data_IF_139112380861
#
_entry.id   IF_139112380861
#
_cell.length_a   1.000
_cell.length_b   1.000
_cell.length_c   1.000
_cell.angle_alpha   90.00
_cell.angle_beta   90.00
_cell.angle_gamma   90.00
#
_symmetry.space_group_name_H-M   'P 1'
#
loop_
_entity.id
_entity.type
_entity.pdbx_description
1 polymer ?
#
# COMPACT_ATOMS: atom_id res chain seq x y z
N UNK A 1 -19.72 0.69 31.09
CA UNK A 1 -19.43 0.86 29.91
C UNK A 1 -19.84 1.36 28.67
N UNK A 2 -19.33 3.11 28.47
CA UNK A 2 -20.28 4.09 27.59
C UNK A 2 -19.58 3.44 26.16
N UNK A 3 -20.42 2.75 25.09
CA UNK A 3 -19.85 2.45 23.85
C UNK A 3 -19.48 3.01 23.60
N UNK A 4 -18.06 3.64 23.02
CA UNK A 4 -17.70 4.43 22.04
C UNK A 4 -18.04 3.76 20.59
N UNK A 5 -19.18 4.86 19.91
CA UNK A 5 -19.49 4.32 18.92
C UNK A 5 -18.99 5.32 18.07
N UNK A 6 -18.66 4.74 16.59
CA UNK A 6 -18.24 5.44 15.30
C UNK A 6 -18.81 6.55 14.71
N UNK A 7 -18.43 7.66 14.81
CA UNK A 7 -19.19 8.77 14.28
C UNK A 7 -20.04 8.54 12.64
N UNK A 8 -20.77 8.19 12.37
CA UNK A 8 -21.52 7.60 11.22
C UNK A 8 -21.81 9.05 10.43
N UNK A 9 -21.89 9.00 9.07
CA UNK A 9 -21.48 9.62 8.03
C UNK A 9 -20.91 11.27 8.10
N UNK A 10 -19.42 10.47 8.85
CA UNK A 10 -18.08 11.96 9.31
C UNK A 10 -17.27 12.06 7.73
N UNK A 11 -17.64 11.09 6.77
CA UNK A 11 -16.09 11.03 5.93
C UNK A 11 -17.27 10.75 4.49
N UNK A 12 -17.00 11.63 3.59
CA UNK A 12 -17.55 11.22 2.13
C UNK A 12 -17.02 10.80 0.95
N UNK A 13 -17.62 10.63 -0.03
CA UNK A 13 -16.69 9.50 -0.47
C UNK A 13 -15.29 9.78 -0.87
N UNK A 14 -15.37 10.83 -1.56
CA UNK A 14 -13.62 11.66 -1.83
C UNK A 14 -13.00 11.33 -0.34
N UNK A 15 -13.30 11.54 0.81
CA UNK A 15 -12.61 10.89 1.62
C UNK A 15 -12.16 9.68 1.95
N UNK A 16 -13.34 9.09 1.85
CA UNK A 16 -12.94 7.75 1.94
C UNK A 16 -11.94 7.08 0.55
N UNK A 17 -12.25 7.37 -0.22
CA UNK A 17 -11.10 7.12 -1.58
C UNK A 17 -9.99 7.62 -1.21
N UNK A 18 -9.66 8.89 -0.67
CA UNK A 18 -8.55 9.47 -0.47
C UNK A 18 -8.02 8.41 0.46
N UNK A 19 -8.57 8.38 1.96
CA UNK A 19 -7.90 7.52 2.81
C UNK A 19 -7.66 6.21 2.60
N UNK A 20 -8.35 5.50 1.40
CA UNK A 20 -7.81 4.34 0.69
C UNK A 20 -7.02 4.20 0.20
N UNK A 21 -6.05 5.51 -0.84
CA UNK A 21 -5.26 5.48 -1.83
C UNK A 21 -4.26 5.60 -1.01
N UNK A 22 -4.55 6.28 -0.02
CA UNK A 22 -3.41 7.00 1.40
C UNK A 22 -2.70 5.89 2.01
N UNK A 23 -3.74 5.01 2.44
CA UNK A 23 -3.92 3.41 3.10
C UNK A 23 -2.51 2.99 2.05
N UNK A 24 -2.83 2.78 0.86
CA UNK A 24 -1.73 1.79 -0.01
C UNK A 24 -0.18 2.53 -0.02
N UNK A 25 0.08 3.55 0.26
CA UNK A 25 1.52 4.29 0.58
C UNK A 25 1.81 4.23 -0.61
N UNK A 26 1.44 5.32 -1.69
CA UNK A 26 1.82 5.19 -3.20
C UNK A 26 3.09 5.46 -3.65
N UNK A 27 3.74 5.92 -2.96
CA UNK A 27 5.37 6.02 -3.23
C UNK A 27 6.44 4.70 -2.43
N UNK A 28 6.02 4.56 -1.32
CA UNK A 28 6.91 3.60 -0.08
C UNK A 28 6.86 2.76 -0.72
N UNK A 29 5.88 1.59 -0.94
CA UNK A 29 5.63 0.54 -0.94
C UNK A 29 5.82 -0.04 -2.70
N UNK A 30 5.36 0.89 -3.58
CA UNK A 30 5.87 1.15 -4.90
C UNK A 30 7.68 0.76 -5.33
N UNK A 31 8.24 1.83 -4.30
CA UNK A 31 9.69 1.40 -4.61
C UNK A 31 10.09 0.41 -4.37
N UNK A 32 9.66 -0.15 -3.35
CA UNK A 32 10.15 -1.29 -3.39
C UNK A 32 9.37 -2.76 -4.18
N UNK A 33 8.20 -2.40 -4.18
CA UNK A 33 7.62 -4.15 -5.32
C UNK A 33 7.82 -3.50 -6.91
N UNK A 34 8.46 -2.46 -6.89
CA UNK A 34 8.94 -1.84 -8.14
C UNK A 34 10.14 -2.44 -8.62
N UNK A 35 10.54 -2.55 -7.24
CA UNK A 35 12.46 -2.74 -7.30
C UNK A 35 12.51 -4.57 -7.26
N UNK A 36 11.56 -4.93 -6.76
CA UNK A 36 11.43 -6.62 -6.92
C UNK A 36 11.01 -7.42 -7.59
N UNK A 37 10.06 -6.59 -8.45
CA UNK A 37 9.46 -6.90 -10.24
C UNK A 37 10.48 -6.54 -10.77
N UNK A 38 11.21 -5.89 -10.98
CA UNK A 38 12.64 -5.99 -11.88
C UNK A 38 13.43 -6.66 -11.66
N UNK A 39 13.49 -7.10 -10.27
CA UNK A 39 14.10 -8.58 -10.19
C UNK A 39 14.36 -9.32 -10.55
N UNK A 40 12.82 -9.69 -10.59
CA UNK A 40 12.72 -11.09 -11.01
C UNK A 40 12.18 -11.15 -12.55
N UNK A 41 11.33 -10.05 -13.26
CA UNK A 41 10.42 -9.77 -14.39
C UNK A 41 11.45 -9.25 -15.32
N UNK A 42 12.35 -8.82 -14.77
CA UNK A 42 13.13 -7.41 -15.85
C UNK A 42 12.60 -6.80 -16.73
N UNK A 43 12.56 -6.84 -18.01
CA UNK A 43 12.38 -5.65 -18.51
C UNK A 43 10.77 -6.17 -18.49
N UNK A 44 10.14 -7.25 -18.68
CA UNK A 44 8.76 -7.80 -18.36
C UNK A 44 8.29 -7.03 -17.34
N UNK A 45 8.75 -6.45 -16.72
CA UNK A 45 8.10 -5.75 -15.00
C UNK A 45 6.93 -4.52 -15.33
N UNK A 46 6.79 -3.77 -16.54
CA UNK A 46 5.84 -3.15 -16.41
C UNK A 46 4.70 -3.78 -17.13
N UNK A 47 4.97 -5.11 -17.83
CA UNK A 47 3.70 -5.90 -18.21
C UNK A 47 3.46 -6.72 -16.96
N UNK A 48 3.76 -6.85 -16.03
CA UNK A 48 3.67 -7.75 -15.05
C UNK A 48 2.21 -6.64 -13.63
N UNK A 49 2.95 -5.26 -13.86
CA UNK A 49 2.14 -4.29 -13.27
C UNK A 49 0.60 -3.79 -13.87
N UNK A 50 0.41 -4.27 -15.69
CA UNK A 50 -1.02 -4.16 -16.10
C UNK A 50 -1.50 -5.13 -15.70
N UNK A 51 -0.97 -6.55 -16.21
CA UNK A 51 -1.53 -7.98 -15.96
C UNK A 51 -2.26 -8.23 -14.73
N UNK A 52 -0.55 -8.19 -13.28
CA UNK A 52 -1.24 -8.08 -11.95
C UNK A 52 -2.28 -6.93 -11.81
N UNK A 53 -2.48 -6.22 -12.10
CA UNK A 53 -3.38 -5.28 -11.48
C UNK A 53 -4.80 -5.51 -11.99
N UNK A 54 -4.91 -5.82 -13.70
CA UNK A 54 -6.12 -6.84 -13.90
C UNK A 54 -6.43 -8.28 -13.18
N UNK A 55 -5.64 -8.67 -12.51
CA UNK A 55 -6.00 -9.56 -11.37
C UNK A 55 -6.32 -8.98 -10.10
N UNK A 56 -5.84 -7.88 -10.03
CA UNK A 56 -5.93 -7.55 -8.49
C UNK A 56 -7.34 -6.87 -8.46
N UNK A 57 -8.26 -6.20 -9.68
CA UNK A 57 -9.94 -6.45 -9.75
C UNK A 57 -10.94 -8.04 -9.27
N UNK A 58 -10.05 -8.87 -9.92
CA UNK A 58 -10.76 -9.69 -9.48
C UNK A 58 -11.03 -10.04 -7.51
N UNK A 59 -9.33 -9.70 -7.29
CA UNK A 59 -9.98 -9.78 -5.89
C UNK A 59 -10.68 -8.38 -4.42
N UNK A 60 -10.56 -7.39 -5.82
CA UNK A 60 -11.45 -6.13 -5.09
C UNK A 60 -13.27 -6.34 -5.20
N UNK A 61 -13.39 -7.41 -6.21
CA UNK A 61 -15.17 -7.80 -6.88
C UNK A 61 -15.60 -8.44 -5.57
N UNK A 62 -14.57 -9.48 -4.51
CA UNK A 62 -14.58 -9.90 -3.81
C UNK A 62 -15.29 -9.41 -2.51
N UNK A 63 -14.29 -8.42 -1.98
CA UNK A 63 -14.42 -7.43 -1.41
C UNK A 63 -16.04 -6.68 -1.37
N UNK A 64 -15.51 -6.15 -2.66
CA UNK A 64 -17.20 -4.99 -2.49
C UNK A 64 -18.06 -6.01 -2.34
N UNK A 65 -18.30 -7.38 -2.91
CA UNK A 65 -19.49 -7.71 -2.59
C UNK A 65 -19.74 -8.16 -1.35
N UNK A 66 -18.79 -8.41 -0.35
CA UNK A 66 -19.21 -8.52 1.26
C UNK A 66 -19.61 -7.27 1.56
N UNK A 67 -18.87 -6.26 1.09
CA UNK A 67 -19.20 -4.87 1.63
C UNK A 67 -20.72 -4.58 1.46
N UNK A 68 -21.08 -5.25 0.57
CA UNK A 68 -22.76 -4.65 0.09
C UNK A 68 -23.85 -5.10 1.04
N UNK A 69 -23.17 -6.04 2.07
CA UNK A 69 -23.85 -7.19 3.27
C UNK A 69 -23.55 -7.05 4.12
N UNK A 70 -22.01 -6.25 4.89
CA UNK A 70 -21.64 -6.77 5.89
C UNK A 70 -21.46 -4.81 6.41
N UNK A 71 -21.98 -4.02 6.92
CA UNK A 71 -21.08 -2.71 7.22
C UNK A 71 -20.60 -2.52 8.90
N UNK A 72 -19.53 -3.09 8.86
CA UNK A 72 -18.69 -3.00 9.75
C UNK A 72 -17.28 -2.37 9.76
N UNK A 73 -16.82 -1.68 10.83
CA UNK A 73 -15.44 -1.24 10.91
C UNK A 73 -14.63 -2.31 11.34
N UNK A 74 -14.79 -3.18 12.05
CA UNK A 74 -14.46 -5.03 12.07
C UNK A 74 -14.07 -5.70 10.33
N UNK A 75 -14.17 -5.21 9.68
CA UNK A 75 -13.75 -5.46 8.33
C UNK A 75 -13.81 -6.78 7.97
N UNK A 76 -12.84 -8.22 7.49
CA UNK A 76 -12.51 -8.87 7.03
C UNK A 76 -13.06 -9.67 8.29
N UNK A 77 -12.77 -9.80 9.33
CA UNK A 77 -12.96 -10.27 10.65
C UNK A 77 -15.01 -10.30 10.86
N UNK A 78 -15.36 -9.62 10.12
CA UNK A 78 -17.07 -9.14 9.86
C UNK A 78 -17.60 -9.85 9.06
N UNK A 79 -16.59 -9.89 7.84
CA UNK A 79 -16.96 -10.98 6.76
C UNK A 79 -17.31 -12.27 6.89
N UNK A 80 -16.05 -12.55 7.41
CA UNK A 80 -16.25 -13.84 8.16
C UNK A 80 -17.81 -14.71 9.36
N UNK A 81 -17.22 -14.10 9.75
CA UNK A 81 -18.90 -13.75 11.19
C UNK A 81 -19.80 -13.98 10.54
N UNK A 82 -20.19 -13.32 9.81
CA UNK A 82 -21.66 -12.80 8.77
C UNK A 82 -21.80 -13.91 7.91
N UNK A 83 -20.63 -14.55 7.70
CA UNK A 83 -20.57 -15.68 6.48
C UNK A 83 -20.75 -17.18 6.86
N UNK A 84 -20.02 -17.11 7.94
CA UNK A 84 -19.37 -18.71 8.63
C UNK A 84 -20.68 -18.92 10.15
N UNK A 85 -20.54 -17.68 10.33
CA UNK A 85 -20.75 -18.04 12.17
C UNK A 85 -19.92 -18.81 12.90
N UNK A 86 -18.96 -18.87 12.81
CA UNK A 86 -17.98 -18.96 13.16
C UNK A 86 -17.32 -18.66 13.98
N UNK A 87 -17.00 -17.99 15.41
CA UNK A 87 -16.31 -16.93 16.48
C UNK A 87 -14.73 -17.57 16.05
N UNK A 88 -14.27 -18.80 16.04
CA UNK A 88 -13.42 -19.18 15.69
C UNK A 88 -12.28 -18.66 14.71
N UNK A 89 -12.59 -18.59 13.43
CA UNK A 89 -12.32 -18.25 12.00
C UNK A 89 -12.57 -17.15 12.25
N UNK A 90 -13.49 -16.35 13.25
CA UNK A 90 -13.32 -15.01 12.52
C UNK A 90 -12.08 -14.66 13.76
N UNK A 91 -12.23 -14.49 14.93
CA UNK A 91 -11.28 -14.71 15.59
C UNK A 91 -9.83 -14.60 15.04
N UNK A 92 -9.31 -15.49 14.40
CA UNK A 92 -7.85 -16.30 13.61
C UNK A 92 -7.95 -15.10 12.62
N UNK A 93 -8.95 -14.71 11.96
CA UNK A 93 -8.88 -13.64 10.72
C UNK A 93 -8.68 -12.02 11.59
N UNK A 94 -9.27 -12.04 12.64
CA UNK A 94 -8.66 -10.54 13.42
C UNK A 94 -7.82 -10.62 13.64
N UNK A 95 -6.59 -11.70 14.72
CA UNK A 95 -5.12 -11.73 14.24
C UNK A 95 -4.50 -11.50 13.17
N UNK A 96 -4.49 -12.04 11.81
CA UNK A 96 -4.09 -11.77 10.52
C UNK A 96 -4.20 -10.45 10.54
N UNK A 97 -5.45 -9.81 10.39
CA UNK A 97 -5.60 -8.60 10.32
C UNK A 97 -5.00 -7.60 10.82
N UNK A 98 -4.84 -7.97 12.38
CA UNK A 98 -3.85 -6.92 13.35
C UNK A 98 -2.39 -6.80 12.61
N UNK A 99 -2.21 -8.13 12.74
CA UNK A 99 -0.65 -8.53 12.22
C UNK A 99 -0.12 -7.97 11.27
N UNK A 100 -1.30 -7.70 10.14
CA UNK A 100 -1.50 -6.97 8.67
C UNK A 100 -1.53 -6.05 8.85
N UNK A 101 -1.77 -5.17 9.39
CA UNK A 101 -1.85 -3.76 10.13
C UNK A 101 -0.57 -2.92 10.57
N UNK A 102 -0.01 -4.09 11.31
CA UNK A 102 1.50 -3.79 11.77
C UNK A 102 2.40 -3.46 10.52
N UNK A 103 2.47 -4.40 9.61
CA UNK A 103 3.84 -4.63 8.44
C UNK A 103 3.43 -3.03 7.92
N UNK A 104 2.88 -2.41 7.60
CA UNK A 104 3.08 -0.75 7.04
C UNK A 104 3.76 0.07 7.16
N UNK A 105 3.97 -0.18 9.21
CA UNK A 105 4.94 0.86 10.08
C UNK A 105 6.31 -0.26 10.05
N UNK A 106 6.41 -1.08 10.05
CA UNK A 106 7.57 -1.63 9.84
C UNK A 106 8.66 -1.44 8.89
N UNK A 107 7.15 -1.67 7.53
CA UNK A 107 7.68 -1.33 5.90
C UNK A 107 8.67 0.15 5.96
N UNK A 108 7.21 1.32 6.56
CA UNK A 108 7.85 2.39 6.56
C UNK A 108 9.45 2.67 7.34
N UNK A 109 9.28 2.35 7.90
CA UNK A 109 10.50 2.54 9.11
C UNK A 109 11.77 1.81 8.08
N UNK A 110 11.70 0.59 7.04
CA UNK A 110 12.86 0.04 6.93
C UNK A 110 13.13 0.81 5.57
N UNK A 111 12.39 1.20 5.20
CA UNK A 111 12.08 2.03 3.63
C UNK A 111 12.99 3.34 3.66
N UNK A 112 12.98 4.28 4.51
CA UNK A 112 13.94 5.40 4.89
C UNK A 112 14.86 5.35 5.38
N UNK A 113 15.12 4.24 6.45
CA UNK A 113 16.35 3.91 6.72
C UNK A 113 17.53 3.26 5.05
N UNK A 114 16.51 2.76 4.48
CA UNK A 114 17.56 1.90 3.20
C UNK A 114 17.20 2.86 2.19
N UNK A 115 16.39 3.53 2.14
CA UNK A 115 16.47 4.89 1.20
C UNK A 115 17.30 6.58 1.10
N UNK A 116 17.87 6.64 2.34
CA UNK A 116 19.03 7.74 2.83
C UNK A 116 20.36 7.06 2.20
N UNK A 117 20.63 6.31 2.91
CA UNK A 117 22.08 5.64 2.40
C UNK A 117 22.44 5.74 0.83
N UNK A 118 21.18 5.22 0.13
CA UNK A 118 20.89 5.23 -1.32
C UNK A 118 21.05 6.47 -1.88
N UNK A 119 19.91 7.16 -1.25
CA UNK A 119 20.12 8.55 -1.88
C UNK A 119 21.77 9.39 -1.55
N UNK A 120 21.88 9.25 -0.46
CA UNK A 120 23.21 9.98 -0.46
C UNK A 120 24.77 9.69 -1.48
N UNK A 121 24.56 8.19 -1.86
CA UNK A 121 25.33 7.48 -2.68
C UNK A 121 25.36 7.98 -3.75
N UNK A 122 23.50 8.09 -4.36
CA UNK A 122 23.66 8.01 -5.92
C UNK A 122 23.58 9.97 -5.90
N UNK A 123 23.15 10.57 -5.39
CA UNK A 123 23.28 12.17 -5.47
C UNK A 123 24.50 13.20 -4.99
N UNK A 124 25.01 12.13 -3.84
CA UNK A 124 26.33 12.66 -3.39
C UNK A 124 27.66 11.75 -3.24
N UNK A 125 27.43 11.23 -3.98
CA UNK A 125 28.74 9.72 -4.08
C UNK A 125 29.27 10.14 -2.82
N UNK A 126 28.78 10.13 -1.85
CA UNK A 126 29.44 9.75 0.50
C UNK A 126 28.31 8.67 0.42
N UNK A 127 29.22 7.89 1.33
CA UNK A 127 28.90 6.41 2.19
C UNK A 127 28.88 7.34 3.25
N UNK A 128 27.15 6.98 4.00
CA UNK A 128 27.02 7.09 5.47
C UNK A 128 27.29 6.46 6.32
N UNK A 129 27.89 6.47 7.55
CA UNK A 129 28.05 5.72 8.77
C UNK A 129 27.22 4.80 8.92
N UNK A 130 27.17 3.54 9.23
CA UNK A 130 25.74 2.31 9.73
C UNK A 130 25.02 2.65 10.46
N UNK A 131 25.04 3.67 11.63
CA UNK A 131 24.14 3.41 12.49
C UNK A 131 23.22 4.96 11.59
N UNK A 132 23.59 5.63 10.48
CA UNK A 132 22.82 6.52 10.02
C UNK A 132 20.72 5.87 9.45
N UNK A 133 21.31 4.84 8.88
CA UNK A 133 20.07 4.08 8.49
C UNK A 133 18.93 3.84 9.79
N UNK A 134 20.06 3.34 10.93
CA UNK A 134 19.33 2.94 12.43
C UNK A 134 18.55 4.00 12.70
N UNK A 135 19.05 5.34 13.09
CA UNK A 135 18.39 6.14 13.22
C UNK A 135 17.23 6.71 12.73
N UNK A 136 17.69 6.76 10.97
CA UNK A 136 16.62 7.20 10.26
C UNK A 136 14.92 6.38 10.36
N UNK A 137 15.46 4.86 10.46
CA UNK A 137 14.40 4.21 10.62
C UNK A 137 13.16 4.57 12.36
N UNK A 138 14.12 4.81 13.11
CA UNK A 138 13.72 5.22 14.18
C UNK A 138 12.81 6.64 14.22
N UNK A 139 13.67 7.26 13.99
CA UNK A 139 12.84 8.76 13.56
C UNK A 139 11.23 8.36 13.00
N UNK A 140 11.37 7.61 12.02
CA UNK A 140 9.93 7.70 11.21
C UNK A 140 8.80 6.89 12.47
N UNK A 141 9.53 5.90 12.82
CA UNK A 141 8.43 5.18 14.75
C UNK A 141 8.06 6.14 15.45
N UNK A 142 9.09 7.24 15.59
CA UNK A 142 8.60 8.15 16.84
C UNK A 142 7.63 9.34 15.54
N UNK A 143 7.85 9.53 15.00
CA UNK A 143 7.02 10.35 14.06
C UNK A 143 5.34 9.82 14.08
N UNK A 144 5.68 8.56 13.54
CA UNK A 144 4.13 7.81 13.39
C UNK A 144 3.26 7.98 14.34
N UNK A 145 4.08 7.78 15.61
CA UNK A 145 3.51 7.49 16.99
C UNK A 145 3.10 8.82 17.04
N UNK A 146 4.50 10.03 17.29
CA UNK A 146 3.60 11.26 17.63
C UNK A 146 2.36 11.67 16.62
N UNK A 147 2.52 11.47 15.41
CA UNK A 147 1.04 11.83 15.04
C UNK A 147 -0.31 10.86 14.92
N UNK A 148 0.13 9.64 15.32
CA UNK A 148 -1.01 8.89 15.55
C UNK A 148 -1.66 9.36 17.26
N UNK A 149 -0.91 9.97 18.35
CA UNK A 149 -0.90 10.15 19.32
C UNK A 149 -1.80 11.89 19.51
N UNK A 150 -1.59 12.52 18.94
CA UNK A 150 -1.65 13.66 18.55
C UNK A 150 -3.35 14.05 17.71
N UNK A 151 -3.71 12.37 17.54
CA UNK A 151 -5.44 12.36 16.82
C UNK A 151 -5.50 12.30 15.53
N UNK A 152 -6.97 11.21 15.36
CA UNK A 152 -7.04 11.14 14.09
C UNK A 152 -7.30 11.89 12.88
N UNK A 153 -8.16 13.01 13.17
CA UNK A 153 -8.52 14.22 12.75
C UNK A 153 -6.79 14.82 12.12
N UNK A 154 -6.35 14.99 12.75
CA UNK A 154 -4.61 15.38 12.39
C UNK A 154 -4.07 14.54 11.57
N UNK A 155 -3.71 13.60 11.67
CA UNK A 155 -3.29 12.22 11.32
C UNK A 155 -3.62 12.62 9.52
N UNK A 156 -5.32 12.50 9.93
CA UNK A 156 -6.29 12.48 8.07
C UNK A 156 -5.82 12.93 7.40
N UNK A 157 -5.58 14.21 8.22
CA UNK A 157 -5.42 15.96 7.08
C UNK A 157 -3.86 15.96 6.76
N UNK A 158 -2.83 15.37 7.52
CA UNK A 158 -1.35 15.28 7.42
C UNK A 158 -1.34 14.23 6.12
N UNK A 159 -1.74 12.95 6.31
CA UNK A 159 -1.81 12.05 5.55
C UNK A 159 -2.17 12.27 4.01
N UNK A 160 -3.57 13.04 3.74
CA UNK A 160 -4.29 13.65 2.38
C UNK A 160 -3.08 14.33 2.03
N UNK A 161 -2.41 15.42 2.40
CA UNK A 161 -1.85 16.16 2.13
C UNK A 161 -0.32 15.42 1.78
N UNK A 162 0.09 14.71 2.43
CA UNK A 162 1.20 13.96 1.68
C UNK A 162 1.08 13.00 1.46
N UNK A 163 0.21 12.27 1.04
CA UNK A 163 -0.18 11.28 -0.21
C UNK A 163 -0.31 11.86 -1.45
N UNK A 164 -1.05 13.18 -1.56
CA UNK A 164 -1.72 13.65 -2.62
C UNK A 164 -0.22 14.19 -3.65
N UNK A 165 0.80 14.96 -2.65
CA UNK A 165 1.91 15.32 -2.94
C UNK A 165 2.97 14.23 -3.49
N UNK A 166 2.80 12.83 -2.60
CA UNK A 166 3.63 11.68 -2.92
C UNK A 166 3.11 11.31 -4.56
N UNK A 167 1.71 11.32 -5.10
CA UNK A 167 1.36 10.60 -5.89
C UNK A 167 1.51 11.94 -7.37
N UNK A 168 1.63 13.36 -7.46
CA UNK A 168 2.13 14.17 -8.05
C UNK A 168 3.45 14.01 -8.22
N UNK A 169 4.25 14.28 -7.55
CA UNK A 169 5.64 13.91 -7.67
C UNK A 169 5.92 12.73 -8.53
N UNK A 170 5.55 11.26 -7.96
CA UNK A 170 5.50 9.98 -8.54
C UNK A 170 5.52 9.98 -9.86
N UNK A 171 4.13 10.83 -10.16
CA UNK A 171 3.42 10.86 -11.68
C UNK A 171 3.81 11.60 -12.51
N UNK A 172 4.79 13.15 -12.45
CA UNK A 172 5.75 13.77 -13.05
C UNK A 172 6.86 13.23 -13.27
N UNK A 173 7.84 12.93 -12.17
CA UNK A 173 8.75 11.55 -12.31
C UNK A 173 8.39 10.80 -13.09
N UNK A 174 7.61 9.89 -13.24
CA UNK A 174 7.58 8.80 -13.66
C UNK A 174 7.32 9.24 -15.41
N UNK A 175 6.25 10.37 -15.99
CA UNK A 175 6.22 10.68 -17.07
C UNK A 175 7.83 11.27 -17.75
N UNK A 176 8.32 12.02 -16.45
CA UNK A 176 9.63 13.11 -17.26
C UNK A 176 10.85 11.70 -17.51
N UNK A 177 11.18 10.69 -16.73
CA UNK A 177 11.52 9.40 -16.67
C UNK A 177 11.48 9.10 -18.12
N UNK A 178 10.16 8.66 -18.46
CA UNK A 178 9.55 7.77 -19.28
C UNK A 178 9.70 8.58 -20.34
N UNK A 179 9.80 9.82 -21.22
CA UNK A 179 9.79 10.77 -21.99
C UNK A 179 10.83 10.93 -22.54
N UNK A 180 11.90 11.10 -21.52
CA UNK A 180 13.69 11.39 -21.75
C UNK A 180 14.38 9.92 -22.34
N UNK A 181 14.18 9.03 -21.24
CA UNK A 181 14.58 8.05 -21.49
C UNK A 181 15.34 6.68 -23.01
N UNK A 182 16.58 6.74 -22.88
CA UNK A 182 16.62 5.97 -24.43
C UNK A 182 16.30 4.43 -24.36
N UNK A 183 16.00 3.79 -22.67
CA UNK A 183 15.82 2.44 -22.54
C UNK A 183 14.75 2.09 -23.13
N UNK A 184 13.22 2.98 -23.77
CA UNK A 184 12.28 2.56 -23.88
C UNK A 184 12.23 1.60 -24.68
N UNK A 185 11.40 0.57 -24.79
CA UNK A 185 11.47 -0.17 -25.73
C UNK A 185 9.80 -1.33 -25.29
N UNK A 186 9.38 -2.01 -26.72
CA UNK A 186 8.19 -2.73 -26.66
C UNK A 186 8.81 -4.28 -26.42
N UNK A 187 9.59 -4.19 -25.56
CA UNK A 187 10.54 -5.87 -24.80
C UNK A 187 9.58 -5.78 -23.56
N UNK A 188 9.43 -4.32 -23.20
CA UNK A 188 8.49 -4.35 -21.83
C UNK A 188 6.92 -5.02 -21.94
N UNK A 189 6.82 -5.48 -22.94
CA UNK A 189 4.99 -5.50 -23.19
C UNK A 189 5.11 -7.50 -23.78
N UNK A 190 6.60 -7.71 -23.75
CA UNK A 190 7.05 -9.44 -23.89
C UNK A 190 6.87 -10.39 -22.67
N UNK A 191 6.57 -11.21 -22.30
CA UNK A 191 6.53 -12.33 -20.89
C UNK A 191 7.98 -13.01 -21.68
N UNK A 192 8.32 -13.09 -22.90
CA UNK A 192 9.71 -13.93 -22.86
C UNK A 192 11.09 -13.46 -22.50
N UNK A 193 11.05 -11.35 -21.88
CA UNK A 193 11.73 -10.48 -21.91
C UNK A 193 11.95 -10.86 -20.26
N UNK A 194 10.95 -12.07 -19.43
CA UNK A 194 11.19 -11.96 -18.24
C UNK A 194 12.82 -12.46 -17.90
N UNK A 195 13.43 -12.17 -16.53
CA UNK A 195 14.92 -13.14 -16.42
C UNK A 195 14.56 -14.26 -16.16
N UNK A 196 13.45 -14.70 -15.63
CA UNK A 196 13.53 -16.39 -16.18
C UNK A 196 12.26 -16.85 -16.24
N UNK A 197 11.59 -16.31 -17.51
CA UNK A 197 10.70 -16.50 -18.63
C UNK A 197 9.36 -16.76 -17.26
N UNK A 198 8.35 -17.43 -17.94
CA UNK A 198 7.03 -17.31 -17.21
C UNK A 198 7.27 -17.44 -15.59
N UNK A 199 8.02 -18.23 -15.15
CA UNK A 199 8.27 -18.01 -13.68
C UNK A 199 8.63 -16.77 -13.19
N UNK A 200 9.62 -16.20 -13.75
CA UNK A 200 10.27 -14.93 -13.30
C UNK A 200 8.79 -13.60 -13.64
N UNK A 201 8.16 -14.03 -14.42
CA UNK A 201 7.20 -13.04 -14.81
C UNK A 201 5.48 -13.09 -13.61
N UNK A 202 5.71 -14.36 -13.11
CA UNK A 202 4.78 -14.75 -12.15
C UNK A 202 5.39 -14.11 -10.58
N UNK A 203 6.62 -14.22 -10.70
CA UNK A 203 7.01 -13.81 -9.55
C UNK A 203 7.16 -12.65 -8.81
N UNK A 204 7.11 -11.62 -10.31
CA UNK A 204 7.52 -10.33 -10.16
C UNK A 204 5.92 -9.74 -9.90
N UNK A 205 5.24 -10.57 -10.68
CA UNK A 205 3.85 -10.12 -10.75
C UNK A 205 3.26 -10.26 -8.94
N UNK A 206 3.43 -11.39 -8.13
CA UNK A 206 3.70 -11.45 -6.76
C UNK A 206 4.17 -10.51 -6.15
N UNK A 207 5.38 -10.22 -5.98
CA UNK A 207 6.19 -9.53 -5.47
C UNK A 207 6.13 -7.77 -6.11
N UNK A 208 5.83 -7.59 -6.86
CA UNK A 208 4.99 -6.33 -7.17
C UNK A 208 4.11 -5.87 -7.35
N UNK A 209 3.11 -5.77 -8.05
CA UNK A 209 1.48 -5.21 -8.18
C UNK A 209 0.79 -5.86 -7.06
N UNK A 210 0.82 -7.13 -6.80
CA UNK A 210 0.53 -7.61 -5.98
C UNK A 210 0.22 -7.15 -4.57
N UNK A 211 1.79 -6.56 -3.81
CA UNK A 211 2.10 -6.10 -3.06
C UNK A 211 1.86 -5.37 -2.79
N UNK A 212 2.22 -4.16 -4.07
CA UNK A 212 2.30 -2.79 -4.23
C UNK A 212 0.50 -2.57 -3.81
N UNK A 213 -0.57 -3.15 -4.20
CA UNK A 213 -1.71 -2.78 -3.85
C UNK A 213 -2.55 -3.20 -2.38
N UNK A 214 -1.61 -4.00 -1.56
CA UNK A 214 -2.19 -4.41 -0.22
C UNK A 214 -2.95 -3.50 0.59
N UNK A 215 -3.24 -1.90 0.54
CA UNK A 215 -3.93 -1.39 1.09
C UNK A 215 -5.53 -0.91 0.18
N UNK A 216 -5.88 -1.79 -0.52
CA UNK A 216 -6.94 -1.65 -1.10
C UNK A 216 -8.38 -1.84 -0.44
N UNK A 217 -7.94 -2.77 0.47
CA UNK A 217 -8.87 -3.34 1.67
C UNK A 217 -9.00 -2.22 3.07
N UNK A 218 -8.05 -1.61 3.05
CA UNK A 218 -8.58 -0.34 3.76
C UNK A 218 -9.86 0.12 4.20
N UNK A 219 -10.46 0.41 3.10
CA UNK A 219 -11.60 0.95 2.72
C UNK A 219 -12.60 0.70 3.62
N UNK A 220 -12.74 -0.59 3.90
CA UNK A 220 -13.47 -1.40 4.88
C UNK A 220 -13.83 -1.29 6.28
N UNK A 221 -12.47 -0.55 6.60
CA UNK A 221 -12.50 -0.02 7.76
C UNK A 221 -13.44 1.42 8.40
N UNK A 222 -13.09 2.04 7.18
CA UNK A 222 -14.22 3.18 7.50
C UNK A 222 -15.68 3.01 6.72
N UNK A 223 -16.47 2.20 6.93
CA UNK A 223 -17.73 1.42 6.44
C UNK A 223 -18.94 2.16 7.18
N UNK A 224 -18.14 2.14 8.83
CA UNK A 224 -19.27 2.88 9.74
C UNK A 224 -19.37 4.70 9.68
N UNK A 225 -18.42 5.18 9.60
CA UNK A 225 -17.89 6.41 9.12
C UNK A 225 -18.49 6.93 8.21
N UNK A 226 -18.61 5.80 7.30
CA UNK A 226 -19.19 6.64 5.51
C UNK A 226 -20.18 7.26 5.63
N UNK A 227 -20.49 8.67 4.81
CA UNK A 227 -21.56 8.85 4.48
C UNK A 227 -22.76 8.33 3.63
N UNK A 228 -21.60 7.33 2.91
CA UNK A 228 -22.66 6.17 2.04
C UNK A 228 -22.39 4.70 2.58
N UNK A 229 -23.33 4.12 2.41
CA UNK A 229 -23.44 2.56 3.25
C UNK A 229 -23.35 1.44 2.31
N UNK A 230 -23.85 2.05 1.11
CA UNK A 230 -24.09 1.35 -0.01
C UNK A 230 -23.53 1.76 -1.11
#
# INVERSE_FOLDING_TARGET
MQKSELKRGSIGFWGVVFLSIVAIFPGNIYIISSTTALTYAGQAAPLTFIIGTALMFLNVVAVYVFSTKIINAGGFYKFIEGATGNGFLSRSVAWIQFLAQMCPVIISATVFGWLIPVTASALFNTTLPTYVPFLASLLVLIYVFIISYLGIRLSARVSIGVGLAEIIFVLIAGIYIVSHTAYNSLGAFNIANSSQGLTGFFVGMVTGPLTAYIGYSSVVHFSEEAKFSK
#
